data_IF_926671617547
#
_entry.id   IF_926671617547
#
_cell.length_a   1.000
_cell.length_b   1.000
_cell.length_c   1.000
_cell.angle_alpha   90.00
_cell.angle_beta   90.00
_cell.angle_gamma   90.00
#
_symmetry.space_group_name_H-M   'P 1'
#
loop_
_entity.id
_entity.type
_entity.pdbx_description
1 polymer ?
#
# COMPACT_ATOMS: atom_id res chain seq x y z
N UNK A 1 -5.88 36.69 -23.33
CA UNK A 1 -6.75 35.95 -23.43
C UNK A 1 -6.64 34.85 -22.55
N UNK A 2 -7.43 34.44 -21.55
CA UNK A 2 -7.78 33.76 -20.47
C UNK A 2 -7.83 32.42 -21.04
N UNK A 3 -6.12 32.03 -20.32
CA UNK A 3 -5.79 30.66 -20.09
C UNK A 3 -6.99 30.15 -19.14
N UNK A 4 -8.14 29.07 -19.29
CA UNK A 4 -8.43 28.30 -18.71
C UNK A 4 -7.84 27.51 -17.88
N UNK A 5 -7.87 28.02 -16.67
CA UNK A 5 -7.04 27.26 -15.65
C UNK A 5 -7.80 25.39 -16.22
N UNK A 6 -7.09 24.81 -17.01
CA UNK A 6 -7.30 23.64 -16.82
C UNK A 6 -7.13 22.62 -15.34
N UNK A 7 -7.78 22.27 -14.65
CA UNK A 7 -7.35 21.35 -13.41
C UNK A 7 -7.39 20.11 -13.45
N UNK A 8 -6.16 19.32 -12.16
CA UNK A 8 -6.12 18.35 -12.45
C UNK A 8 -6.21 17.88 -10.79
N UNK A 9 -6.60 16.53 -10.36
CA UNK A 9 -6.66 16.08 -9.34
C UNK A 9 -5.90 14.64 -9.08
N UNK A 10 -4.82 14.88 -7.91
CA UNK A 10 -3.94 13.71 -7.89
C UNK A 10 -4.43 12.98 -6.39
N UNK A 11 -4.42 11.84 -6.12
CA UNK A 11 -5.15 11.11 -5.45
C UNK A 11 -3.81 9.79 -5.13
N UNK A 12 -2.74 10.22 -4.52
CA UNK A 12 -1.88 9.12 -3.57
C UNK A 12 -2.40 8.14 -2.54
N UNK A 13 -2.14 6.91 -2.74
CA UNK A 13 -2.55 6.27 -1.65
C UNK A 13 -1.78 4.51 -1.96
N UNK A 14 -2.22 3.89 -0.78
CA UNK A 14 -2.30 2.44 -0.51
C UNK A 14 -2.61 1.60 -1.55
N UNK A 15 -4.03 2.03 -1.91
CA UNK A 15 -5.13 1.45 -2.11
C UNK A 15 -5.07 -0.17 -2.32
N UNK A 16 -5.14 -1.09 -1.04
CA UNK A 16 -5.25 -2.04 -0.35
C UNK A 16 -6.03 -2.66 0.51
N UNK A 17 -7.36 -3.01 -0.39
CA UNK A 17 -7.84 -2.58 -1.48
C UNK A 17 -7.99 -0.94 -1.76
N UNK A 18 -8.76 -0.74 -3.22
CA UNK A 18 -9.65 0.32 -3.26
C UNK A 18 -11.06 0.44 -2.37
N UNK A 19 -11.55 1.24 -2.39
CA UNK A 19 -12.81 1.38 -1.91
C UNK A 19 -13.99 2.39 -2.46
N UNK A 20 -14.92 2.41 -2.00
CA UNK A 20 -15.69 2.98 -2.59
C UNK A 20 -15.71 4.58 -2.41
N UNK A 21 -15.44 4.27 -1.00
CA UNK A 21 -15.14 6.06 -0.70
C UNK A 21 -14.15 6.62 -1.36
N UNK A 22 -12.62 6.22 -1.74
CA UNK A 22 -12.27 6.39 -3.05
C UNK A 22 -12.36 6.78 -3.92
N UNK A 23 -13.27 6.24 -4.75
CA UNK A 23 -14.18 6.50 -5.99
C UNK A 23 -14.36 7.93 -5.58
N UNK A 24 -15.48 7.99 -4.86
CA UNK A 24 -16.54 9.17 -4.50
C UNK A 24 -15.75 10.51 -3.84
N UNK A 25 -14.48 10.17 -2.64
CA UNK A 25 -13.71 11.39 -2.82
C UNK A 25 -13.26 11.70 -4.11
N UNK A 26 -12.29 11.19 -5.14
CA UNK A 26 -12.26 11.94 -6.56
C UNK A 26 -13.24 12.08 -6.85
N UNK A 27 -14.21 11.67 -6.92
CA UNK A 27 -15.25 11.73 -8.06
C UNK A 27 -16.02 13.43 -7.37
N UNK A 28 -16.02 13.46 -5.96
CA UNK A 28 -16.70 14.79 -5.07
C UNK A 28 -15.36 15.76 -5.53
N UNK A 29 -14.37 15.46 -5.57
CA UNK A 29 -13.56 16.20 -5.55
C UNK A 29 -12.95 16.57 -7.36
N UNK A 30 -13.02 16.30 -8.16
CA UNK A 30 -13.69 16.31 -9.80
C UNK A 30 -15.01 17.38 -9.65
N UNK A 31 -15.80 17.15 -9.38
CA UNK A 31 -17.19 18.16 -9.61
C UNK A 31 -17.00 19.30 -8.83
N UNK A 32 -16.52 19.30 -7.88
CA UNK A 32 -16.21 20.35 -6.97
C UNK A 32 -15.54 21.53 -7.59
N UNK A 33 -14.57 20.89 -8.15
CA UNK A 33 -13.91 21.74 -8.92
C UNK A 33 -13.72 22.33 -10.20
N UNK A 34 -15.02 21.38 -10.97
CA UNK A 34 -14.59 21.22 -12.12
C UNK A 34 -13.40 20.86 -12.87
N UNK A 35 -13.04 20.08 -12.30
CA UNK A 35 -11.20 19.28 -12.92
C UNK A 35 -11.79 18.27 -14.37
N UNK A 36 -10.92 18.57 -14.90
CA UNK A 36 -11.11 17.83 -16.24
C UNK A 36 -10.47 16.32 -16.05
N UNK A 37 -9.79 16.16 -15.09
CA UNK A 37 -8.69 14.55 -14.84
C UNK A 37 -8.35 14.97 -13.16
N UNK A 38 -8.45 13.77 -13.01
CA UNK A 38 -8.10 12.52 -11.57
C UNK A 38 -7.13 11.59 -11.62
N UNK A 39 -6.20 12.07 -11.21
CA UNK A 39 -5.03 10.46 -10.95
C UNK A 39 -5.25 9.93 -9.60
N UNK A 40 -5.48 8.09 -10.12
CA UNK A 40 -5.08 7.25 -8.47
C UNK A 40 -3.37 7.00 -8.84
N UNK A 41 -2.59 7.76 -8.11
CA UNK A 41 -1.64 6.70 -7.86
C UNK A 41 -1.09 6.65 -6.74
N UNK A 42 -1.04 4.73 -7.02
CA UNK A 42 -0.49 3.59 -6.33
C UNK A 42 0.91 3.70 -5.56
N UNK A 43 0.77 3.47 -4.34
CA UNK A 43 2.36 3.07 -4.31
C UNK A 43 2.92 1.90 -4.41
N UNK A 44 4.13 1.42 -4.37
CA UNK A 44 4.64 0.55 -4.87
C UNK A 44 4.76 -0.69 -4.22
N UNK A 45 4.56 -1.74 -4.17
CA UNK A 45 5.22 -3.32 -3.36
C UNK A 45 5.95 -2.82 -2.64
N UNK A 46 7.12 -2.71 -2.59
CA UNK A 46 7.93 -2.28 -1.32
C UNK A 46 7.80 -1.68 -0.56
N UNK A 47 7.74 -0.33 -0.84
CA UNK A 47 6.55 0.42 -0.10
C UNK A 47 5.82 0.01 0.83
N UNK A 48 4.66 -0.38 0.28
CA UNK A 48 3.45 -1.20 1.14
C UNK A 48 3.96 -2.52 1.96
N UNK A 49 4.62 -3.13 1.20
CA UNK A 49 4.92 -4.55 2.35
C UNK A 49 5.89 -3.74 3.37
N UNK A 50 6.44 -2.79 3.28
CA UNK A 50 7.29 -2.00 4.83
C UNK A 50 6.86 -1.31 5.49
N UNK A 51 5.26 -0.68 4.95
CA UNK A 51 4.34 -0.19 5.74
C UNK A 51 3.39 -1.08 6.90
N UNK A 52 3.04 -2.13 5.81
CA UNK A 52 2.26 -3.26 6.58
C UNK A 52 2.82 -4.30 7.22
N UNK A 53 4.62 -3.98 7.46
CA UNK A 53 5.04 -5.35 7.61
C UNK A 53 4.44 -6.50 8.77
N UNK A 54 3.35 -5.17 9.87
CA UNK A 54 3.16 -5.66 10.95
C UNK A 54 1.49 -6.63 10.56
N UNK A 55 1.08 -6.69 9.61
CA UNK A 55 -0.12 -6.95 8.92
C UNK A 55 0.16 -8.37 8.14
N UNK A 56 -0.23 -9.36 8.19
CA UNK A 56 -0.46 -10.43 8.03
C UNK A 56 -0.05 -10.18 6.14
N UNK A 57 1.00 -11.21 5.45
CA UNK A 57 1.40 -11.00 4.54
C UNK A 57 0.23 -10.96 3.50
N UNK A 58 -0.62 -12.24 3.65
CA UNK A 58 -2.34 -12.34 2.83
C UNK A 58 -2.75 -11.52 2.48
N UNK A 59 -2.75 -10.26 3.46
CA UNK A 59 -3.76 -9.25 3.13
C UNK A 59 -2.93 -7.84 2.54
N UNK A 60 -1.24 -8.00 1.72
CA UNK A 60 -0.79 -6.93 0.83
C UNK A 60 -1.24 -7.53 -0.30
N UNK A 61 -2.48 -7.03 -1.22
CA UNK A 61 -2.51 -7.08 -2.42
C UNK A 61 -1.38 -6.80 -3.18
N UNK A 62 -0.84 -7.78 -4.46
CA UNK A 62 -0.14 -6.74 -5.66
C UNK A 62 -0.02 -6.04 -5.74
N UNK A 63 0.87 -5.29 -6.84
CA UNK A 63 0.49 -4.13 -7.01
C UNK A 63 -0.09 -3.94 -8.28
N UNK A 64 0.21 -5.15 -9.24
CA UNK A 64 -0.57 -5.51 -10.66
C UNK A 64 -2.03 -5.44 -10.22
N UNK A 65 -2.58 -6.49 -8.89
CA UNK A 65 -3.86 -6.41 -8.87
C UNK A 65 -4.41 -5.13 -8.42
N UNK A 66 -3.94 -4.53 -7.58
CA UNK A 66 -4.28 -3.00 -7.15
C UNK A 66 -4.49 -1.92 -8.49
N UNK A 67 -3.41 -1.94 -8.98
CA UNK A 67 -3.74 -1.69 -10.73
C UNK A 67 -4.92 -2.04 -11.18
N UNK A 68 -4.91 -3.30 -11.23
CA UNK A 68 -6.78 -3.73 -12.17
C UNK A 68 -7.93 -3.18 -11.39
N UNK A 69 -7.87 -3.14 -10.45
CA UNK A 69 -8.82 -2.51 -9.39
C UNK A 69 -8.93 -1.22 -9.36
N UNK A 70 -7.93 -0.33 -9.24
CA UNK A 70 -7.84 0.95 -9.38
C UNK A 70 -8.55 1.42 -11.04
N UNK A 71 -7.78 0.70 -12.03
CA UNK A 71 -8.33 0.63 -13.77
C UNK A 71 -10.03 0.36 -13.78
N UNK A 72 -10.72 -0.32 -12.91
CA UNK A 72 -12.18 -0.84 -12.64
C UNK A 72 -12.97 -0.18 -12.50
N UNK A 73 -12.21 0.87 -11.38
CA UNK A 73 -12.90 1.49 -10.42
C UNK A 73 -12.85 3.00 -11.50
N UNK A 74 -12.24 3.11 -12.25
CA UNK A 74 -12.25 4.03 -13.35
C UNK A 74 -12.89 3.93 -14.61
N UNK A 75 -13.28 3.20 -14.94
CA UNK A 75 -14.14 2.82 -16.35
C UNK A 75 -15.24 3.73 -15.85
N UNK A 76 -16.13 3.63 -14.73
CA UNK A 76 -17.12 4.57 -14.51
C UNK A 76 -17.14 6.11 -15.18
N UNK A 77 -16.03 6.87 -14.78
CA UNK A 77 -15.60 8.24 -15.33
C UNK A 77 -14.54 8.52 -16.13
N UNK A 78 -14.83 8.76 -17.22
CA UNK A 78 -13.78 9.32 -18.50
C UNK A 78 -12.88 9.72 -17.60
N UNK A 79 -13.02 10.87 -17.02
CA UNK A 79 -12.23 11.52 -16.61
C UNK A 79 -10.83 11.19 -15.28
N UNK A 80 -11.19 9.88 -14.93
CA UNK A 80 -10.48 9.42 -13.91
C UNK A 80 -9.49 7.89 -14.52
N UNK A 81 -8.31 8.58 -14.13
CA UNK A 81 -6.78 7.74 -14.70
C UNK A 81 -6.41 7.14 -13.68
N UNK A 82 -5.66 5.77 -13.47
CA UNK A 82 -4.50 5.35 -12.76
C UNK A 82 -3.17 5.85 -13.02
N UNK A 83 -2.16 6.31 -12.13
CA UNK A 83 -0.96 6.27 -12.72
C UNK A 83 0.04 5.61 -12.26
N UNK A 84 1.10 4.85 -13.00
CA UNK A 84 2.34 4.07 -12.58
C UNK A 84 3.23 4.97 -11.82
N UNK A 85 3.80 6.34 -11.61
CA UNK A 85 4.52 7.37 -11.49
C UNK A 85 5.21 6.71 -10.19
N UNK A 86 4.33 5.81 -8.76
CA UNK A 86 5.11 5.90 -7.89
C UNK A 86 5.33 4.16 -7.29
N UNK A 87 5.09 3.64 -9.02
CA UNK A 87 5.70 2.06 -8.58
C UNK A 87 7.00 2.16 -9.34
N UNK A 88 8.12 1.06 -8.82
CA UNK A 88 9.14 0.82 -8.17
C UNK A 88 10.17 1.73 -7.16
N UNK A 89 9.18 2.65 -6.72
CA UNK A 89 10.07 3.24 -5.81
C UNK A 89 9.86 2.77 -4.20
N UNK A 90 10.95 2.78 -3.04
CA UNK A 90 10.58 1.82 -1.78
C UNK A 90 9.84 3.01 -0.92
N UNK A 91 9.70 4.48 -1.28
CA UNK A 91 9.03 5.28 -0.70
C UNK A 91 8.34 5.68 -1.40
N UNK A 92 7.38 6.60 -0.23
CA UNK A 92 5.85 7.38 -0.97
C UNK A 92 6.77 8.92 -1.13
N UNK A 93 6.50 9.47 -2.89
CA UNK A 93 7.46 10.19 -3.10
C UNK A 93 6.78 11.30 -3.41
N UNK A 94 5.63 11.95 -2.98
CA UNK A 94 4.37 12.93 -3.20
C UNK A 94 5.22 13.83 -3.93
N UNK A 95 5.55 14.75 -3.35
CA UNK A 95 6.40 16.32 -4.08
C UNK A 95 6.43 15.73 -5.04
N UNK A 96 7.85 15.00 -5.41
CA UNK A 96 8.33 14.20 -6.76
C UNK A 96 7.29 13.89 -7.53
N UNK A 97 6.31 12.96 -7.40
CA UNK A 97 5.65 12.15 -8.05
C UNK A 97 4.39 13.79 -8.48
N UNK A 98 3.88 15.22 -7.82
CA UNK A 98 3.73 15.88 -8.15
C UNK A 98 4.30 16.47 -9.43
N UNK A 99 5.20 16.91 -9.18
CA UNK A 99 6.13 17.67 -10.06
C UNK A 99 6.62 16.83 -11.14
N UNK A 100 7.02 15.77 -11.18
CA UNK A 100 6.25 14.87 -13.02
C UNK A 100 4.80 15.25 -13.29
N UNK A 101 4.22 15.27 -12.82
CA UNK A 101 2.69 15.61 -13.22
C UNK A 101 2.86 16.81 -13.99
N UNK A 102 3.29 18.00 -13.03
CA UNK A 102 3.39 19.29 -13.51
C UNK A 102 4.35 19.84 -14.88
N UNK A 103 5.49 18.73 -15.31
CA UNK A 103 6.43 18.70 -16.14
C UNK A 103 5.65 18.14 -17.36
N UNK A 104 4.77 17.29 -17.42
CA UNK A 104 3.99 16.33 -18.27
C UNK A 104 2.48 16.84 -19.06
N UNK A 105 2.24 18.02 -18.34
CA UNK A 105 0.83 18.71 -17.67
C UNK A 105 0.84 20.18 -17.34
N UNK A 106 1.89 20.44 -17.95
CA UNK A 106 2.37 22.45 -17.29
C UNK A 106 1.27 23.02 -17.58
N UNK A 107 0.36 23.01 -18.88
CA UNK A 107 -1.13 23.43 -18.67
C UNK A 107 -2.27 23.03 -17.53
N UNK A 108 -1.96 22.50 -16.65
CA UNK A 108 -2.91 21.96 -15.69
C UNK A 108 -2.99 22.65 -14.28
N UNK A 109 -3.86 23.21 -13.73
CA UNK A 109 -3.57 23.70 -12.21
C UNK A 109 -3.39 22.17 -11.31
N UNK A 110 -3.05 21.88 -10.39
CA UNK A 110 -2.60 20.41 -9.96
C UNK A 110 -2.94 20.95 -8.49
N UNK A 111 -4.49 20.12 -8.15
CA UNK A 111 -4.74 19.55 -6.81
C UNK A 111 -4.53 18.73 -6.15
N UNK A 112 -3.91 18.45 -4.68
CA UNK A 112 -3.30 17.28 -4.28
C UNK A 112 -4.65 16.51 -3.21
N UNK A 113 -5.17 15.62 -3.14
CA UNK A 113 -6.20 14.86 -2.15
C UNK A 113 -5.41 14.57 -1.57
N UNK A 114 -5.95 14.86 -0.01
CA UNK A 114 -5.87 14.38 1.68
C UNK A 114 -7.19 14.40 2.49
N UNK A 115 -6.98 13.60 3.64
CA UNK A 115 -7.99 13.73 4.54
C UNK A 115 -7.29 14.89 5.51
N UNK A 116 -7.96 14.90 6.94
CA UNK A 116 -7.87 15.72 7.66
C UNK A 116 -6.78 15.10 8.73
N UNK A 117 -7.11 13.64 8.51
CA UNK A 117 -5.87 13.02 9.16
C UNK A 117 -4.47 12.71 8.93
N UNK A 118 -4.51 13.47 7.84
CA UNK A 118 -3.14 13.82 7.20
C UNK A 118 -2.10 15.01 7.44
N UNK A 119 -2.62 16.00 8.45
CA UNK A 119 -2.38 17.10 8.73
C UNK A 119 -0.62 17.24 9.07
N UNK A 120 -0.26 16.03 9.47
CA UNK A 120 1.65 16.03 9.57
C UNK A 120 2.10 16.03 8.21
N UNK A 121 1.46 15.26 7.65
CA UNK A 121 2.13 15.56 6.09
C UNK A 121 1.75 17.02 5.20
N UNK A 122 0.56 17.50 5.61
CA UNK A 122 0.38 19.05 4.82
C UNK A 122 1.37 19.67 6.00
N UNK A 123 1.79 19.49 6.94
CA UNK A 123 2.56 20.44 7.75
C UNK A 123 4.23 20.24 7.47
N UNK A 124 4.54 19.22 6.79
CA UNK A 124 5.64 18.81 6.07
C UNK A 124 6.19 19.19 4.48
N UNK A 125 4.89 19.02 3.79
CA UNK A 125 4.72 19.82 2.58
C UNK A 125 4.93 21.44 2.74
N UNK A 126 4.36 22.23 3.29
CA UNK A 126 4.23 23.68 4.15
C UNK A 126 5.50 24.65 4.26
N UNK A 127 6.84 23.13 4.97
CA UNK A 127 7.98 23.26 5.25
C UNK A 127 8.87 23.42 3.74
N UNK A 128 8.45 22.82 2.99
CA UNK A 128 9.39 22.92 1.29
C UNK A 128 8.46 24.43 0.84
N UNK A 129 9.26 25.29 0.69
CA UNK A 129 8.94 26.90 0.62
C UNK A 129 8.31 26.75 -0.73
N UNK A 130 8.15 25.54 -1.74
CA UNK A 130 7.85 25.59 -3.23
C UNK A 130 6.58 24.95 -3.31
N UNK A 131 6.04 24.23 -2.31
CA UNK A 131 4.68 23.48 -2.62
C UNK A 131 3.61 24.07 -2.81
N UNK A 132 3.39 24.75 -2.28
CA UNK A 132 1.88 26.26 -2.48
C UNK A 132 2.64 26.86 -3.84
N UNK A 133 3.49 27.10 -4.31
CA UNK A 133 3.82 27.79 -5.15
C UNK A 133 3.31 27.04 -6.77
N UNK A 134 3.37 25.85 -6.61
CA UNK A 134 3.47 25.12 -8.01
C UNK A 134 1.76 24.21 -7.62
N UNK A 135 1.24 23.83 -6.51
CA UNK A 135 -0.01 23.00 -5.79
C UNK A 135 -0.34 23.36 -5.06
N UNK A 136 -2.03 22.63 -5.23
CA UNK A 136 -2.56 23.12 -4.06
C UNK A 136 -3.43 21.98 -3.60
N UNK A 137 -3.90 22.19 -2.57
CA UNK A 137 -4.46 20.70 -1.61
C UNK A 137 -5.86 20.40 -1.52
N UNK A 138 -6.59 19.61 -2.22
CA UNK A 138 -7.78 19.60 -1.23
C UNK A 138 -7.97 18.70 0.16
N UNK A 139 -8.43 19.32 1.36
CA UNK A 139 -8.51 18.27 2.10
C UNK A 139 -9.84 17.77 2.31
N UNK A 140 -10.39 16.82 2.71
CA UNK A 140 -11.43 16.21 2.86
C UNK A 140 -11.71 16.59 4.87
N UNK A 141 -12.61 17.49 5.07
CA UNK A 141 -12.82 16.55 6.87
C UNK A 141 -13.98 15.56 7.06
N UNK A 142 -13.52 14.72 7.93
CA UNK A 142 -14.22 13.11 8.19
C UNK A 142 -15.40 13.80 9.80
N UNK A 143 -14.49 14.49 10.57
CA UNK A 143 -15.66 14.65 11.58
C UNK A 143 -15.56 15.64 12.50
N UNK A 144 -14.97 16.89 11.39
CA UNK A 144 -14.77 18.62 11.86
C UNK A 144 -15.79 19.08 10.92
N UNK A 145 -16.79 20.24 11.28
CA UNK A 145 -17.19 20.86 10.25
C UNK A 145 -16.01 21.63 9.79
N UNK A 146 -16.21 22.23 8.29
CA UNK A 146 -15.38 22.91 7.17
C UNK A 146 -15.04 24.20 8.72
N UNK A 147 -15.50 24.59 9.26
CA UNK A 147 -14.93 26.33 9.72
C UNK A 147 -14.13 25.53 11.19
N UNK A 148 -14.70 24.43 11.67
CA UNK A 148 -13.68 24.17 13.08
C UNK A 148 -12.28 23.94 12.11
N UNK A 149 -12.06 23.23 10.90
CA UNK A 149 -10.88 22.86 10.22
C UNK A 149 -10.28 24.28 9.72
N UNK A 150 -10.92 24.98 9.46
CA UNK A 150 -10.28 25.94 8.91
C UNK A 150 -9.62 26.93 10.11
N UNK A 151 -10.15 27.02 11.37
CA UNK A 151 -9.58 27.60 12.32
C UNK A 151 -8.62 26.79 12.73
N UNK A 152 -9.17 25.63 13.45
CA UNK A 152 -7.71 24.46 12.91
C UNK A 152 -6.45 24.74 12.38
N UNK A 153 -6.32 24.92 11.40
CA UNK A 153 -5.56 25.16 10.40
C UNK A 153 -5.01 26.89 10.00
N UNK A 154 -5.69 27.94 9.99
CA UNK A 154 -5.63 29.30 10.62
C UNK A 154 -4.32 28.88 12.00
N UNK A 155 -4.59 28.10 13.24
CA UNK A 155 -3.23 28.02 14.60
C UNK A 155 -1.94 27.91 14.00
N UNK A 156 -1.95 27.14 12.53
CA UNK A 156 -0.64 27.07 12.18
C UNK A 156 -0.08 28.46 11.57
N UNK A 157 1.13 28.87 12.22
CA UNK A 157 2.25 30.00 11.64
C UNK A 157 2.26 30.18 9.88
N UNK A 158 2.97 28.37 9.97
CA UNK A 158 3.55 28.40 8.80
C UNK A 158 2.55 27.74 7.33
N UNK A 159 1.16 27.78 7.27
CA UNK A 159 -0.14 27.99 6.79
C UNK A 159 -1.15 29.18 6.69
N UNK A 160 -0.28 30.37 7.62
CA UNK A 160 -0.46 31.60 7.46
C UNK A 160 -0.46 32.35 5.29
N UNK A 161 0.01 32.09 4.94
CA UNK A 161 0.02 32.99 3.69
C UNK A 161 -0.21 31.61 2.49
N UNK A 162 -0.60 30.57 2.75
CA UNK A 162 -1.22 29.49 1.81
C UNK A 162 -2.51 28.80 2.30
N UNK A 163 -3.39 29.63 2.88
CA UNK A 163 -4.73 28.97 3.51
C UNK A 163 -5.53 29.05 2.73
N UNK A 164 -5.24 29.73 1.23
CA UNK A 164 -6.15 30.22 0.00
C UNK A 164 -5.65 28.80 -1.32
N UNK A 165 -4.52 28.13 -0.27
CA UNK A 165 -4.23 27.08 -1.65
C UNK A 165 -4.86 25.41 -0.99
N UNK A 166 -5.79 25.55 0.15
CA UNK A 166 -5.90 24.40 0.58
C UNK A 166 -7.80 24.84 0.83
N UNK A 167 -8.38 23.91 -0.44
CA UNK A 167 -9.77 23.73 -0.36
C UNK A 167 -10.07 22.80 0.27
N UNK A 168 -11.34 23.37 1.04
CA UNK A 168 -11.70 21.87 2.22
C UNK A 168 -13.19 22.01 1.93
N UNK A 169 -13.07 20.57 1.94
CA UNK A 169 -14.44 19.79 1.66
C UNK A 169 -15.23 18.89 2.73
N UNK A 170 -16.39 18.61 2.73
CA UNK A 170 -16.96 17.89 4.13
C UNK A 170 -16.90 17.01 2.97
N UNK A 171 -16.69 15.71 3.82
CA UNK A 171 -16.69 14.17 3.05
C UNK A 171 -17.90 13.85 3.18
N UNK A 172 -18.55 13.85 2.09
CA UNK A 172 -19.41 12.67 2.03
C UNK A 172 -19.73 11.78 3.14
N UNK A 173 -21.53 12.30 3.44
CA UNK A 173 -21.88 11.27 4.65
C UNK A 173 -21.86 9.54 4.61
N UNK A 174 -22.03 8.41 5.15
CA UNK A 174 -21.52 7.71 5.03
C UNK A 174 -20.26 6.83 4.72
N UNK A 175 -19.18 7.68 4.57
CA UNK A 175 -17.90 6.87 4.00
C UNK A 175 -16.93 6.88 5.53
N UNK A 176 -17.63 7.40 6.92
CA UNK A 176 -16.77 7.44 7.97
C UNK A 176 -16.27 6.04 8.11
N UNK A 177 -16.88 4.57 8.49
CA UNK A 177 -16.79 4.00 8.54
C UNK A 177 -15.88 2.80 7.27
N UNK A 178 -16.24 3.08 5.73
CA UNK A 178 -15.52 2.69 4.83
C UNK A 178 -13.89 2.74 4.49
N UNK A 179 -13.42 1.67 5.38
CA UNK A 179 -11.46 1.87 5.10
C UNK A 179 -11.14 0.50 4.56
N UNK A 180 -10.09 0.69 3.66
CA UNK A 180 -9.24 -0.58 3.02
C UNK A 180 -8.98 -1.52 4.69
N UNK A 181 -9.06 -0.74 5.51
CA UNK A 181 -8.29 -1.51 6.66
C UNK A 181 -9.44 -2.48 7.38
N UNK A 182 -10.89 -1.92 7.54
CA UNK A 182 -11.93 -3.00 7.68
C UNK A 182 -12.35 -4.37 6.76
N UNK A 183 -11.65 -3.53 4.96
CA UNK A 183 -12.03 -4.70 4.41
C UNK A 183 -11.32 -5.95 4.47
N UNK A 184 -9.57 -5.72 4.60
CA UNK A 184 -8.69 -6.18 4.87
C UNK A 184 -9.21 -7.37 6.66
N UNK A 185 -9.83 -6.86 7.41
CA UNK A 185 -10.53 -7.52 8.83
C UNK A 185 -11.10 -8.35 7.74
N UNK A 186 -12.94 -7.95 7.63
CA UNK A 186 -13.31 -8.76 7.39
C UNK A 186 -12.48 -9.86 6.40
N UNK A 187 -12.01 -9.56 5.05
CA UNK A 187 -11.20 -10.92 4.78
C UNK A 187 -10.61 -11.61 5.17
N UNK A 188 -9.77 -11.57 6.74
CA UNK A 188 -9.04 -12.00 7.18
C UNK A 188 -10.23 -13.22 8.11
N UNK A 189 -11.31 -12.58 8.26
CA UNK A 189 -12.64 -13.68 8.86
C UNK A 189 -13.14 -14.22 8.18
N UNK A 190 -13.17 -14.20 6.13
CA UNK A 190 -13.77 -14.88 5.61
C UNK A 190 -15.32 -14.00 5.08
N UNK A 191 -15.39 -12.68 5.63
CA UNK A 191 -16.24 -11.60 5.23
C UNK A 191 -15.69 -10.88 4.04
N UNK A 192 -16.46 -10.89 3.12
CA UNK A 192 -16.49 -9.98 1.85
C UNK A 192 -17.42 -8.78 2.34
N UNK A 193 -16.54 -7.15 2.60
CA UNK A 193 -17.28 -6.76 2.71
C UNK A 193 -17.85 -5.78 1.94
N UNK A 194 -18.74 -6.21 0.87
CA UNK A 194 -19.28 -5.53 -0.93
C UNK A 194 -19.53 -4.53 -0.42
N UNK A 195 -20.34 -4.17 0.67
CA UNK A 195 -21.00 -2.42 0.82
C UNK A 195 -19.49 -1.40 0.60
N UNK A 196 -18.52 -1.91 1.23
CA UNK A 196 -16.68 -0.84 1.32
C UNK A 196 -16.68 -0.74 -0.28
N UNK A 197 -16.68 -1.96 -1.03
CA UNK A 197 -15.78 -2.07 -2.15
C UNK A 197 -16.52 -1.89 -3.19
N UNK A 198 -16.31 -1.55 -4.45
CA UNK A 198 -16.80 -0.48 -5.60
C UNK A 198 -16.60 -2.07 -6.49
N UNK A 199 -17.91 -1.73 -7.00
CA UNK A 199 -18.74 -3.76 -7.63
C UNK A 199 -17.44 -3.91 -8.40
N UNK A 200 -16.46 -3.72 -9.26
CA UNK A 200 -15.55 -3.96 -9.64
C UNK A 200 -14.49 -4.32 -9.28
N UNK A 201 -14.20 -3.77 -8.34
CA UNK A 201 -12.98 -4.28 -6.67
C UNK A 201 -13.49 -5.55 -6.50
N UNK A 202 -14.98 -5.57 -5.78
CA UNK A 202 -15.60 -6.50 -5.07
C UNK A 202 -15.54 -7.89 -6.20
N UNK A 203 -16.00 -7.70 -7.80
CA UNK A 203 -15.68 -8.96 -8.19
C UNK A 203 -14.00 -9.23 -8.79
N UNK A 204 -13.33 -8.40 -8.35
CA UNK A 204 -11.59 -8.51 -8.11
C UNK A 204 -10.90 -9.42 -7.52
N UNK A 205 -11.70 -9.17 -6.24
CA UNK A 205 -11.06 -9.86 -4.77
C UNK A 205 -12.08 -10.91 -4.74
N UNK A 206 -12.94 -11.85 -5.49
CA UNK A 206 -13.77 -12.69 -5.75
C UNK A 206 -13.25 -13.66 -6.68
N UNK A 207 -12.03 -13.02 -7.64
CA UNK A 207 -11.53 -13.86 -8.60
C UNK A 207 -10.73 -14.83 -7.67
N UNK A 208 -10.47 -16.28 -8.01
CA UNK A 208 -9.50 -16.95 -7.23
C UNK A 208 -8.43 -16.53 -7.75
N UNK A 209 -7.18 -16.03 -6.95
CA UNK A 209 -6.45 -15.48 -7.03
C UNK A 209 -5.59 -16.27 -8.21
N UNK A 210 -5.29 -16.03 -9.04
CA UNK A 210 -4.61 -17.09 -9.90
C UNK A 210 -3.05 -17.75 -9.40
N UNK A 211 -2.56 -16.33 -8.47
CA UNK A 211 -1.17 -16.30 -8.28
C UNK A 211 -0.93 -17.07 -6.97
N UNK A 212 -1.90 -16.75 -5.56
CA UNK A 212 -1.89 -17.86 -4.37
C UNK A 212 -2.42 -19.12 -4.70
N UNK A 213 -3.23 -19.39 -5.32
CA UNK A 213 -3.96 -20.71 -5.30
C UNK A 213 -2.83 -21.60 -6.43
N UNK A 214 -2.10 -20.68 -7.24
CA UNK A 214 -1.17 -21.24 -8.23
C UNK A 214 0.52 -21.49 -7.41
N UNK A 215 0.38 -20.83 -6.31
CA UNK A 215 1.41 -21.18 -5.47
C UNK A 215 1.16 -22.78 -4.70
N UNK A 216 -0.04 -22.35 -4.08
CA UNK A 216 -0.32 -23.25 -3.12
C UNK A 216 -0.51 -24.51 -3.77
N UNK A 217 -1.38 -24.93 -4.78
CA UNK A 217 -1.56 -25.74 -6.54
C UNK A 217 -0.67 -26.28 -6.62
N UNK A 218 0.84 -25.63 -7.02
CA UNK A 218 2.14 -26.13 -7.89
C UNK A 218 2.97 -26.73 -6.72
N UNK A 219 2.44 -26.51 -5.31
CA UNK A 219 3.88 -27.65 -4.80
C UNK A 219 2.59 -28.10 -3.21
N UNK A 220 1.77 -28.63 -3.51
CA UNK A 220 0.74 -29.45 -2.84
C UNK A 220 1.22 -30.92 -2.81
N UNK A 221 0.83 -31.29 -2.39
CA UNK A 221 1.65 -33.58 -2.50
C UNK A 221 1.19 -33.83 -3.44
N UNK A 222 -0.30 -33.71 -4.31
CA UNK A 222 -0.70 -34.78 -5.28
C UNK A 222 -0.10 -33.77 -6.38
N UNK A 223 -0.36 -32.39 -6.77
CA UNK A 223 0.46 -32.11 -8.09
C UNK A 223 2.03 -32.51 -7.52
N UNK A 224 2.85 -32.65 -6.43
CA UNK A 224 4.54 -32.62 -6.72
C UNK A 224 4.38 -34.15 -6.85
N UNK A 225 3.55 -35.10 -6.72
CA UNK A 225 3.56 -36.19 -6.99
C UNK A 225 2.68 -36.99 -8.40
N UNK A 226 2.24 -36.21 -9.09
CA UNK A 226 1.87 -36.11 -10.28
C UNK A 226 3.16 -35.70 -11.19
N UNK A 227 3.58 -34.62 -11.15
CA UNK A 227 4.74 -34.26 -11.80
C UNK A 227 5.98 -34.90 -11.23
N UNK A 228 5.99 -35.74 -10.69
CA UNK A 228 7.14 -36.92 -10.66
C UNK A 228 6.89 -38.45 -11.07
N UNK A 229 5.53 -38.71 -11.37
CA UNK A 229 4.58 -39.58 -12.20
C UNK A 229 4.46 -39.09 -13.99
N UNK A 230 4.77 -37.59 -13.96
CA UNK A 230 4.90 -37.28 -15.68
C UNK A 230 6.65 -37.55 -16.05
N UNK A 231 7.69 -37.16 -15.04
CA UNK A 231 8.45 -36.93 -15.50
C UNK A 231 9.78 -38.19 -14.54
N UNK A 232 9.38 -39.09 -14.55
CA UNK A 232 10.43 -39.94 -13.97
C UNK A 232 11.84 -40.21 -13.88
N UNK A 233 12.67 -39.20 -14.68
CA UNK A 233 13.72 -39.00 -14.57
C UNK A 233 14.78 -37.48 -13.77
N UNK A 234 13.25 -37.06 -13.41
CA UNK A 234 13.51 -35.54 -12.82
C UNK A 234 14.39 -35.62 -11.28
N UNK A 235 15.49 -35.33 -11.23
CA UNK A 235 16.18 -35.45 -10.06
C UNK A 235 15.51 -34.13 -8.57
N UNK A 236 15.30 -35.37 -7.64
CA UNK A 236 14.90 -34.28 -6.41
C UNK A 236 15.78 -34.94 -5.16
N UNK A 237 16.21 -33.18 -5.33
CA UNK A 237 17.14 -33.27 -3.99
C UNK A 237 16.22 -33.26 -2.14
N UNK A 238 16.37 -34.75 -2.16
CA UNK A 238 15.95 -34.77 -0.32
C UNK A 238 17.00 -33.91 0.43
N UNK A 239 16.42 -33.11 1.54
CA UNK A 239 17.46 -32.75 2.33
C UNK A 239 16.97 -32.82 3.96
N UNK A 240 17.99 -33.15 4.39
CA UNK A 240 17.20 -33.64 6.31
C UNK A 240 18.65 -33.14 6.92
N UNK A 241 18.21 -32.22 8.27
CA UNK A 241 19.08 -32.04 8.94
C UNK A 241 19.61 -30.51 8.24
N UNK A 242 20.32 -29.79 9.36
CA UNK A 242 21.16 -28.94 9.04
C UNK A 242 22.42 -28.36 9.35
N UNK A 243 23.17 -30.00 9.64
CA UNK A 243 24.68 -29.52 9.56
C UNK A 243 25.26 -28.92 8.63
N UNK A 244 26.23 -28.71 9.19
CA UNK A 244 27.50 -27.76 7.93
C UNK A 244 28.76 -28.84 7.95
N UNK A 245 29.30 -28.81 6.43
CA UNK A 245 30.55 -29.41 6.25
C UNK A 245 31.82 -28.29 5.89
N UNK A 246 32.50 -28.45 6.42
CA UNK A 246 33.50 -27.19 6.42
C UNK A 246 33.76 -26.74 5.03
N UNK A 247 33.36 -25.93 4.27
CA UNK A 247 33.73 -25.70 3.05
C UNK A 247 33.18 -26.10 1.82
N UNK A 248 32.19 -26.35 2.00
CA UNK A 248 30.58 -27.05 1.08
C UNK A 248 29.84 -26.72 1.20
N UNK A 249 29.02 -26.21 0.43
CA UNK A 249 27.65 -26.05 0.46
C UNK A 249 26.89 -27.09 -0.49
N UNK A 250 25.93 -27.80 0.64
CA UNK A 250 25.52 -28.91 0.31
C UNK A 250 23.81 -28.84 0.52
N UNK A 251 22.85 -29.67 0.06
CA UNK A 251 21.79 -29.49 0.37
C UNK A 251 21.26 -29.32 1.75
N UNK A 252 21.84 -29.14 2.78
CA UNK A 252 21.60 -29.23 4.10
C UNK A 252 21.43 -27.58 4.38
N UNK A 253 21.72 -26.33 3.89
CA UNK A 253 21.77 -25.49 2.95
C UNK A 253 19.98 -25.16 2.61
N UNK A 254 19.35 -25.99 2.57
CA UNK A 254 17.83 -25.75 2.68
C UNK A 254 17.08 -25.92 3.25
N UNK A 255 17.69 -26.39 4.67
CA UNK A 255 16.85 -26.42 6.03
C UNK A 255 16.66 -24.85 6.33
N UNK A 256 15.80 -24.54 7.10
CA UNK A 256 15.20 -23.50 7.79
C UNK A 256 16.45 -22.98 9.22
N UNK A 257 16.82 -24.46 9.37
CA UNK A 257 17.80 -23.88 10.83
C UNK A 257 19.28 -24.27 10.25
N UNK A 258 19.50 -24.10 9.02
CA UNK A 258 20.67 -24.00 8.38
C UNK A 258 21.29 -22.55 8.89
N UNK A 259 22.54 -22.25 9.62
CA UNK A 259 23.31 -21.41 9.70
C UNK A 259 24.08 -20.34 8.55
N UNK A 260 23.17 -19.29 7.79
CA UNK A 260 23.32 -18.88 7.33
C UNK A 260 23.71 -17.34 7.55
N UNK A 261 23.60 -16.60 8.25
CA UNK A 261 23.57 -15.17 8.91
C UNK A 261 22.83 -14.63 8.05
N UNK A 262 21.86 -13.86 8.15
CA UNK A 262 21.61 -12.86 7.04
C UNK A 262 20.56 -11.51 8.22
N UNK A 263 20.71 -10.58 7.55
CA UNK A 263 20.18 -9.22 8.11
C UNK A 263 18.80 -8.51 7.15
N UNK A 264 18.02 -8.56 8.39
CA UNK A 264 16.81 -7.79 7.90
C UNK A 264 16.05 -6.67 8.72
N UNK A 265 16.06 -5.80 7.69
CA UNK A 265 15.70 -4.02 8.79
C UNK A 265 17.09 -3.69 9.65
N UNK A 266 18.15 -4.03 9.37
CA UNK A 266 19.06 -3.74 10.47
C UNK A 266 19.35 -4.69 11.87
N UNK A 267 18.83 -5.99 12.01
CA UNK A 267 18.71 -7.36 12.38
C UNK A 267 19.29 -8.49 12.15
N UNK A 268 19.84 -8.73 12.79
CA UNK A 268 21.09 -10.16 12.09
C UNK A 268 20.47 -10.75 12.82
N UNK A 269 20.17 -12.28 12.28
CA UNK A 269 19.49 -13.37 12.10
C UNK A 269 20.43 -14.46 11.77
N UNK A 270 20.71 -15.97 12.88
CA UNK A 270 21.28 -16.60 12.49
C UNK A 270 20.90 -17.87 10.94
N UNK A 271 19.54 -18.12 11.43
CA UNK A 271 18.90 -19.10 10.79
C UNK A 271 17.51 -18.28 10.38
N UNK A 272 16.66 -18.79 9.08
CA UNK A 272 15.49 -18.41 8.78
C UNK A 272 14.51 -18.96 9.85
N UNK A 273 14.67 -20.16 10.39
CA UNK A 273 14.00 -20.60 11.49
C UNK A 273 14.10 -19.35 12.92
N UNK A 274 15.27 -19.20 12.89
CA UNK A 274 15.34 -17.60 13.99
C UNK A 274 14.10 -16.37 13.70
N UNK A 275 14.31 -15.90 12.16
CA UNK A 275 13.50 -15.34 11.74
C UNK A 275 12.47 -15.48 11.78
N UNK A 276 11.45 -16.57 11.87
CA UNK A 276 10.64 -16.92 11.50
C UNK A 276 9.81 -17.01 13.12
N UNK A 277 10.31 -17.34 14.23
CA UNK A 277 10.32 -17.15 15.38
C UNK A 277 10.16 -16.18 15.82
N UNK A 278 11.14 -14.89 16.04
CA UNK A 278 11.45 -14.04 16.22
C UNK A 278 10.19 -13.25 15.97
N UNK A 279 9.51 -13.53 14.52
CA UNK A 279 8.73 -12.64 13.83
C UNK A 279 7.12 -12.96 14.51
N UNK A 280 7.20 -14.13 15.16
CA UNK A 280 5.53 -14.51 15.62
C UNK A 280 5.93 -13.88 16.72
N UNK A 281 6.66 -13.63 17.99
CA UNK A 281 6.81 -13.03 18.93
C UNK A 281 6.35 -12.16 18.87
N UNK A 282 6.93 -10.90 18.52
CA UNK A 282 6.60 -9.50 17.74
C UNK A 282 5.72 -9.17 17.71
N UNK A 283 4.32 -10.49 16.56
CA UNK A 283 2.91 -10.40 16.00
C UNK A 283 2.12 -10.57 17.10
N UNK A 284 2.66 -11.36 18.31
CA UNK A 284 1.77 -11.27 19.73
C UNK A 284 2.38 -10.47 20.55
N UNK A 285 3.06 -9.03 20.72
CA UNK A 285 3.74 -8.79 21.71
C UNK A 285 4.55 -9.51 22.62
N UNK A 286 5.13 -10.55 22.33
CA UNK A 286 5.46 -10.88 23.74
C UNK A 286 7.14 -11.01 23.02
N UNK A 287 8.02 -9.79 24.18
CA UNK A 287 8.94 -9.26 23.79
C UNK A 287 9.59 -9.47 25.13
N UNK A 288 9.52 -10.70 25.58
CA UNK A 288 10.14 -11.32 26.39
C UNK A 288 10.62 -13.10 25.90
N UNK A 289 10.11 -13.68 25.08
CA UNK A 289 10.03 -15.19 23.98
C UNK A 289 11.31 -13.88 23.04
N UNK A 290 10.82 -12.74 22.48
CA UNK A 290 11.73 -12.01 21.13
C UNK A 290 13.08 -12.52 21.85
N UNK A 291 13.43 -11.61 23.01
CA UNK A 291 14.62 -11.46 23.45
C UNK A 291 15.47 -12.93 23.70
N UNK A 292 14.61 -13.72 24.35
CA UNK A 292 15.04 -15.33 24.35
C UNK A 292 15.34 -15.87 22.66
N UNK A 293 14.35 -15.50 21.97
CA UNK A 293 14.68 -16.27 20.91
C UNK A 293 16.25 -15.37 20.27
N UNK A 294 16.16 -13.97 20.25
CA UNK A 294 17.16 -13.37 19.87
C UNK A 294 18.63 -13.62 20.71
N UNK A 295 18.58 -14.47 21.60
CA UNK A 295 20.19 -14.65 22.55
C UNK A 295 20.26 -16.30 22.05
N UNK A 296 19.58 -16.93 21.66
CA UNK A 296 19.38 -18.60 21.36
C UNK A 296 20.77 -18.40 20.19
N UNK A 297 21.80 -19.70 20.47
CA UNK A 297 22.76 -19.96 19.69
C UNK A 297 22.38 -21.32 19.05
N UNK A 298 21.27 -21.83 19.41
CA UNK A 298 20.74 -22.98 18.85
C UNK A 298 18.77 -22.86 18.57
N UNK A 299 19.18 -23.42 17.31
CA UNK A 299 17.15 -23.69 16.58
C UNK A 299 16.39 -24.20 18.04
N UNK A 300 16.69 -25.24 18.58
CA UNK A 300 15.63 -26.33 19.47
C UNK A 300 15.05 -25.53 20.93
#
# INVERSE_FOLDING_TARGET
MSTLNRKLVVMGGSFNPPTIAHFLLMKNAIDELDAELGYFVPVSDAYLRRKMRHIHPAIVLPEDMRMEMLEAMCEDDSRMRVSDKELGYIEARTLPTLKLFKEELPEYELYFIMGDDKMKLLLHLAKKNEFFKDFKVIMFSRELSIEKLRHKLSGYNILSECLDCINLIQQPEGLETISSSAIREGLLSGKICDDMLYPGVAELIKKPQKDTETMIRKYNHDVVRGMLLENPGKEIIYFWGHTQYAGKVEKTCLSQWFDCGFEVSGVHYHTAEQYMMASKALLFNDSEIYKEIMSASDPK
#
